data_IF_017571413346
#
_entry.id   IF_017571413346
#
_cell.length_a   1.000
_cell.length_b   1.000
_cell.length_c   1.000
_cell.angle_alpha   90.00
_cell.angle_beta   90.00
_cell.angle_gamma   90.00
#
_symmetry.space_group_name_H-M   'P 1'
#
loop_
_entity.id
_entity.type
_entity.pdbx_description
1 polymer ?
#
# COMPACT_ATOMS: atom_id res chain seq x y z
N UNK A 1 -8.13 -8.54 24.01
CA UNK A 1 -7.86 -7.58 22.69
C UNK A 1 -7.61 -8.03 21.52
N UNK A 2 -7.94 -7.29 20.71
CA UNK A 2 -8.22 -7.55 19.18
C UNK A 2 -6.93 -7.54 18.66
N UNK A 3 -6.07 -8.68 17.81
CA UNK A 3 -4.94 -9.03 17.10
C UNK A 3 -4.89 -8.49 15.77
N UNK A 4 -6.10 -8.60 15.07
CA UNK A 4 -6.26 -7.96 13.91
C UNK A 4 -6.81 -7.19 13.55
N UNK A 5 -6.39 -6.49 11.97
CA UNK A 5 -7.39 -5.54 11.24
C UNK A 5 -8.55 -6.74 10.35
N UNK A 6 -10.06 -6.10 10.95
CA UNK A 6 -10.40 -6.75 9.62
C UNK A 6 -11.04 -6.12 8.45
N UNK A 7 -11.09 -6.77 7.58
CA UNK A 7 -11.49 -6.75 6.01
C UNK A 7 -12.70 -5.62 5.93
N UNK A 8 -13.48 -5.99 7.22
CA UNK A 8 -14.79 -5.25 7.16
C UNK A 8 -14.31 -3.68 8.25
N UNK A 9 -13.09 -3.55 8.66
CA UNK A 9 -12.73 -2.16 8.73
C UNK A 9 -12.63 -1.56 8.30
N UNK A 10 -11.64 -1.71 6.85
CA UNK A 10 -11.58 -1.24 5.60
C UNK A 10 -12.31 -0.32 4.87
N UNK A 11 -14.03 -1.34 4.70
CA UNK A 11 -15.21 -0.52 4.00
C UNK A 11 -15.45 -0.26 5.06
N UNK A 12 -15.51 -0.21 6.35
CA UNK A 12 -16.17 1.07 7.28
C UNK A 12 -15.41 2.37 7.18
N UNK A 13 -14.25 2.62 6.92
CA UNK A 13 -13.33 3.39 7.18
C UNK A 13 -13.91 4.63 5.71
N UNK A 14 -14.59 3.90 5.00
CA UNK A 14 -15.10 5.22 3.88
C UNK A 14 -16.53 5.94 4.49
N UNK A 15 -16.89 5.17 5.63
CA UNK A 15 -18.01 6.04 6.12
C UNK A 15 -18.46 6.33 7.72
N UNK A 16 -17.11 5.72 8.11
CA UNK A 16 -16.99 6.11 9.94
C UNK A 16 -15.34 6.02 9.97
N UNK A 17 -15.05 7.13 9.91
CA UNK A 17 -13.56 7.32 9.56
C UNK A 17 -13.04 7.28 10.79
N UNK A 18 -13.74 8.01 12.16
CA UNK A 18 -13.66 8.55 13.35
C UNK A 18 -13.67 6.99 14.49
N UNK A 19 -14.46 6.69 14.05
CA UNK A 19 -15.08 4.82 15.18
C UNK A 19 -13.70 4.22 14.61
N UNK A 20 -13.57 4.33 13.36
CA UNK A 20 -12.22 2.51 12.76
C UNK A 20 -11.15 3.25 13.97
N UNK A 21 -10.44 4.83 13.54
CA UNK A 21 -9.68 5.21 14.37
C UNK A 21 -9.36 4.82 15.66
N UNK A 22 -10.29 5.39 16.76
CA UNK A 22 -10.76 4.54 18.01
C UNK A 22 -10.66 3.00 18.01
N UNK A 23 -11.02 2.52 17.21
CA UNK A 23 -11.06 1.21 17.16
C UNK A 23 -9.64 0.65 16.74
N UNK A 24 -8.90 0.89 16.03
CA UNK A 24 -7.19 0.99 15.59
C UNK A 24 -6.74 1.51 16.89
N UNK A 25 -6.92 2.65 17.75
CA UNK A 25 -5.87 2.72 18.59
C UNK A 25 -6.15 1.76 19.78
N UNK A 26 -7.24 0.97 19.71
CA UNK A 26 -7.36 -0.30 20.67
C UNK A 26 -6.50 -1.71 20.93
N UNK A 27 -6.40 -1.41 19.50
CA UNK A 27 -5.75 -2.77 18.83
C UNK A 27 -3.96 -3.12 18.52
N UNK A 28 -3.75 -4.08 18.78
CA UNK A 28 -2.08 -4.65 18.27
C UNK A 28 -1.81 -5.16 17.39
N UNK A 29 -2.12 -4.46 16.28
CA UNK A 29 -2.02 -5.41 15.13
C UNK A 29 -0.49 -6.07 14.88
N UNK A 30 0.07 -7.15 14.63
CA UNK A 30 1.46 -7.53 14.00
C UNK A 30 1.62 -6.85 12.63
N UNK A 31 2.68 -6.23 12.59
CA UNK A 31 3.34 -5.85 11.40
C UNK A 31 2.82 -6.49 10.27
N UNK A 32 3.73 -7.88 10.55
CA UNK A 32 3.36 -9.08 9.44
C UNK A 32 2.11 -9.07 8.95
N UNK A 33 1.28 -9.96 10.21
CA UNK A 33 0.27 -9.94 9.27
C UNK A 33 -0.61 -8.90 8.36
N UNK A 34 -0.28 -7.65 9.15
CA UNK A 34 -0.96 -6.95 8.00
C UNK A 34 -0.36 -6.52 6.37
N UNK A 35 1.36 -6.41 6.55
CA UNK A 35 1.67 -6.49 5.08
C UNK A 35 1.81 -7.97 4.36
N UNK A 36 1.42 -9.02 4.59
CA UNK A 36 1.64 -10.03 3.85
C UNK A 36 -0.35 -10.06 3.25
N UNK A 37 -1.53 -9.35 4.50
CA UNK A 37 -2.28 -9.93 4.01
C UNK A 37 -3.19 -8.87 3.40
N UNK A 38 -2.27 -7.91 3.23
CA UNK A 38 -3.11 -6.24 2.97
C UNK A 38 -2.44 -5.67 1.69
N UNK A 39 -0.67 -5.20 2.28
CA UNK A 39 0.20 -4.31 1.78
C UNK A 39 0.46 -4.83 0.66
N UNK A 40 1.14 -6.17 0.54
CA UNK A 40 1.57 -6.95 -0.66
C UNK A 40 0.24 -6.45 -1.88
N UNK A 41 -0.65 -6.86 -1.63
CA UNK A 41 -1.67 -6.92 -2.68
C UNK A 41 -1.99 -5.63 -3.01
N UNK A 42 -2.00 -4.57 -2.22
CA UNK A 42 -2.60 -3.57 -2.36
C UNK A 42 -0.99 -2.87 -3.41
N UNK A 43 0.29 -2.77 -3.14
CA UNK A 43 1.33 -2.80 -3.97
C UNK A 43 1.49 -3.39 -5.40
N UNK A 44 1.08 -4.75 -4.96
CA UNK A 44 1.04 -5.58 -6.37
C UNK A 44 -0.30 -4.93 -7.38
N UNK A 45 -1.08 -4.34 -6.98
CA UNK A 45 -2.27 -4.61 -8.13
C UNK A 45 -2.00 -3.19 -9.21
N UNK A 46 -1.20 -2.37 -8.81
CA UNK A 46 -0.83 -0.98 -9.89
C UNK A 46 0.09 -1.44 -10.66
N UNK A 47 1.44 -2.30 -10.75
CA UNK A 47 2.12 -2.65 -11.53
C UNK A 47 1.65 -3.75 -12.17
N UNK A 48 1.14 -4.55 -12.10
CA UNK A 48 0.11 -5.68 -12.74
C UNK A 48 -0.66 -5.34 -13.73
N UNK A 49 -1.89 -4.59 -13.38
CA UNK A 49 -2.53 -3.34 -14.25
C UNK A 49 -1.83 -2.99 -15.36
N UNK A 50 -0.77 -2.09 -14.54
CA UNK A 50 -0.19 -1.22 -15.37
C UNK A 50 0.91 -2.31 -16.73
N UNK A 51 1.54 -3.46 -16.43
CA UNK A 51 2.01 -4.54 -16.95
C UNK A 51 0.84 -4.87 -18.26
N UNK A 52 -0.52 -4.91 -17.78
CA UNK A 52 -1.35 -6.36 -18.49
C UNK A 52 -1.87 -4.96 -19.30
N UNK A 53 -2.08 -3.41 -18.91
CA UNK A 53 -2.34 -2.38 -19.83
C UNK A 53 -1.80 -1.66 -20.83
N UNK A 54 0.32 -1.74 -20.50
CA UNK A 54 0.64 -1.37 -21.22
C UNK A 54 1.46 -2.64 -22.63
N UNK A 55 0.92 -3.98 -22.31
CA UNK A 55 1.08 -4.46 -23.45
C UNK A 55 0.53 -4.73 -24.25
N UNK A 56 -0.96 -5.08 -23.74
CA UNK A 56 -2.27 -5.12 -24.74
C UNK A 56 -2.98 -3.67 -25.59
N UNK A 57 -2.53 -2.81 -24.71
CA UNK A 57 -2.89 -1.33 -25.97
C UNK A 57 -2.09 -0.83 -26.21
N UNK A 58 -0.81 -0.59 -25.64
CA UNK A 58 0.14 0.27 -26.16
C UNK A 58 0.15 1.67 -25.58
N UNK A 59 1.00 2.31 -25.98
CA UNK A 59 0.76 4.26 -25.69
C UNK A 59 0.88 4.75 -27.19
N UNK A 60 0.25 5.81 -26.79
CA UNK A 60 -0.30 6.84 -28.25
C UNK A 60 -0.05 8.32 -27.92
N UNK A 61 1.14 9.12 -27.85
CA UNK A 61 1.01 10.37 -26.84
C UNK A 61 1.66 10.84 -28.54
N UNK A 62 0.61 11.58 -29.44
CA UNK A 62 1.12 12.20 -30.46
C UNK A 62 1.75 11.28 -31.62
N UNK A 63 1.80 10.21 -31.66
CA UNK A 63 2.29 8.82 -32.65
C UNK A 63 1.10 8.67 -33.20
N UNK A 64 1.92 8.63 -34.66
CA UNK A 64 0.87 8.21 -35.84
C UNK A 64 0.42 6.33 -35.52
N UNK A 65 1.12 6.47 -35.19
CA UNK A 65 1.39 4.30 -34.53
C UNK A 65 1.60 3.45 -33.21
N UNK A 66 1.20 2.83 -32.65
CA UNK A 66 0.71 2.27 -31.48
C UNK A 66 2.51 1.70 -31.13
N UNK A 67 3.68 2.65 -29.99
CA UNK A 67 4.31 2.45 -29.75
C UNK A 67 3.99 1.26 -28.66
N UNK A 68 4.94 0.02 -28.38
CA UNK A 68 5.15 -0.64 -27.38
C UNK A 68 6.21 -0.72 -26.95
N UNK A 69 6.80 -0.64 -25.77
CA UNK A 69 8.03 -0.79 -25.12
C UNK A 69 8.08 -2.77 -25.24
N UNK A 70 9.46 -2.82 -25.08
CA UNK A 70 9.53 -4.31 -25.35
C UNK A 70 9.25 -5.19 -23.82
N UNK A 71 9.33 -6.59 -24.29
CA UNK A 71 8.71 -7.20 -23.15
C UNK A 71 9.31 -6.81 -21.95
N UNK A 72 10.31 -7.25 -22.04
CA UNK A 72 11.64 -7.12 -20.97
C UNK A 72 11.65 -6.28 -20.36
N UNK A 73 11.34 -4.58 -21.03
CA UNK A 73 11.45 -3.50 -20.43
C UNK A 73 9.98 -3.22 -19.73
N UNK A 74 8.76 -3.72 -20.26
CA UNK A 74 7.63 -3.72 -19.37
C UNK A 74 7.46 -4.07 -17.75
N UNK A 75 8.54 -5.81 -18.12
CA UNK A 75 8.95 -6.60 -16.60
C UNK A 75 9.89 -6.11 -15.94
N UNK A 76 10.67 -4.75 -16.61
CA UNK A 76 11.75 -4.27 -15.63
C UNK A 76 10.75 -2.94 -14.81
N UNK A 77 10.17 -2.49 -15.52
CA UNK A 77 9.53 -1.34 -15.19
C UNK A 77 8.37 -1.81 -14.19
N UNK A 78 7.46 -3.05 -14.28
CA UNK A 78 6.53 -3.24 -13.30
C UNK A 78 7.55 -3.88 -12.10
N UNK A 79 8.14 -4.45 -11.82
CA UNK A 79 8.82 -4.62 -11.16
C UNK A 79 9.26 -3.60 -9.99
N UNK A 80 10.18 -2.60 -10.72
CA UNK A 80 10.71 -1.66 -10.30
C UNK A 80 9.24 -0.66 -9.65
N UNK A 81 8.35 -0.57 -10.10
CA UNK A 81 7.37 0.02 -9.46
C UNK A 81 7.20 -0.42 -8.58
N UNK A 82 6.53 -2.23 -8.35
CA UNK A 82 6.27 -2.76 -7.24
C UNK A 82 7.37 -1.95 -5.76
N UNK A 83 8.62 -2.45 -6.49
CA UNK A 83 9.59 -2.27 -5.13
C UNK A 83 9.83 -0.57 -4.76
N UNK A 84 9.32 0.05 -5.87
CA UNK A 84 9.37 1.52 -5.53
C UNK A 84 8.41 1.74 -4.10
N UNK A 85 6.98 1.27 -4.87
CA UNK A 85 5.55 1.38 -4.26
C UNK A 85 5.78 0.66 -2.71
N UNK A 86 6.17 -0.28 -2.27
CA UNK A 86 6.44 -1.24 -0.96
C UNK A 86 7.72 -0.43 -0.75
N UNK A 87 8.40 0.60 -1.03
CA UNK A 87 9.34 1.43 -0.22
C UNK A 87 8.77 2.95 -0.39
N UNK A 88 7.64 3.05 -0.71
CA UNK A 88 7.13 4.58 -0.22
C UNK A 88 6.91 4.01 0.97
N UNK A 89 5.84 2.59 0.81
CA UNK A 89 4.77 2.30 1.71
C UNK A 89 5.43 2.24 3.52
N UNK A 90 6.70 1.57 3.57
CA UNK A 90 7.80 1.13 4.55
C UNK A 90 8.32 2.67 5.07
N UNK A 91 8.91 3.44 4.33
CA UNK A 91 9.10 4.64 4.83
C UNK A 91 8.45 5.47 5.45
N UNK A 92 6.95 5.31 5.04
CA UNK A 92 5.99 6.14 5.11
C UNK A 92 5.57 5.96 6.84
N UNK A 93 5.19 4.22 7.11
CA UNK A 93 5.23 3.96 8.28
C UNK A 93 6.78 3.86 9.15
N UNK A 94 7.74 3.96 8.96
CA UNK A 94 8.26 4.03 9.59
C UNK A 94 8.76 5.57 9.93
N UNK A 95 8.62 6.45 9.21
CA UNK A 95 8.23 8.00 9.34
C UNK A 95 7.28 8.03 10.45
N UNK A 96 6.32 7.58 10.49
CA UNK A 96 4.60 8.25 11.35
C UNK A 96 5.36 7.18 12.58
N UNK A 97 6.27 5.68 12.39
CA UNK A 97 6.49 5.64 14.17
C UNK A 97 7.58 6.32 14.27
N UNK A 98 8.51 7.51 14.10
CA UNK A 98 9.28 8.08 14.35
C UNK A 98 8.72 9.61 14.71
N UNK A 99 7.46 9.39 13.76
CA UNK A 99 6.88 10.95 14.49
C UNK A 99 5.79 10.88 16.04
N UNK A 100 5.58 9.49 15.99
CA UNK A 100 4.81 8.80 17.09
C UNK A 100 5.59 9.26 18.44
N UNK A 101 6.70 8.79 17.95
CA UNK A 101 7.82 8.37 19.17
C UNK A 101 8.14 9.73 19.56
N UNK A 102 8.76 10.63 18.81
CA UNK A 102 8.60 12.42 19.32
C UNK A 102 7.98 13.05 20.03
N UNK A 103 6.52 12.78 20.14
CA UNK A 103 5.75 13.15 20.42
C UNK A 103 5.04 12.22 21.51
N UNK A 104 6.02 11.04 22.10
CA UNK A 104 5.66 10.39 23.37
C UNK A 104 4.45 9.76 23.04
N UNK A 105 4.50 9.11 22.15
CA UNK A 105 3.27 8.34 21.95
C UNK A 105 3.90 6.94 20.65
N UNK A 106 4.23 6.22 22.20
CA UNK A 106 4.99 4.79 21.74
C UNK A 106 4.51 3.45 21.29
N UNK A 107 4.04 3.46 20.05
CA UNK A 107 2.87 2.40 19.48
C UNK A 107 4.21 1.53 18.60
N UNK A 108 3.75 0.28 18.64
CA UNK A 108 4.53 -0.59 17.51
C UNK A 108 4.27 -0.43 16.35
N UNK A 109 5.45 -0.55 15.50
CA UNK A 109 5.58 -0.56 14.01
C UNK A 109 3.93 -0.60 13.33
N UNK A 110 3.39 -2.35 13.94
CA UNK A 110 1.94 -2.73 13.02
C UNK A 110 0.91 -1.72 13.09
N UNK A 111 0.88 -1.02 14.36
CA UNK A 111 -0.23 0.05 14.08
C UNK A 111 0.22 1.40 12.97
N UNK A 112 1.62 1.31 12.90
CA UNK A 112 1.70 2.78 11.80
C UNK A 112 1.02 1.87 10.37
N UNK A 113 1.80 0.52 10.13
CA UNK A 113 1.42 0.10 8.70
C UNK A 113 -0.23 -0.33 8.89
N UNK A 114 -0.86 -0.26 10.04
CA UNK A 114 -1.88 -0.53 9.64
C UNK A 114 -2.72 0.80 9.76
N UNK A 115 -1.98 1.80 9.96
CA UNK A 115 -2.91 3.12 9.55
C UNK A 115 -2.27 3.63 8.07
N UNK A 116 -1.44 3.78 7.05
CA UNK A 116 -0.80 3.34 6.69
C UNK A 116 -1.45 2.63 5.05
N UNK A 117 -1.85 1.47 5.95
CA UNK A 117 -2.86 0.59 4.69
C UNK A 117 -3.93 1.21 4.40
N UNK A 118 -4.78 2.13 5.46
CA UNK A 118 -5.87 2.44 5.65
C UNK A 118 -6.50 4.03 4.95
N UNK A 119 -5.38 4.48 5.33
CA UNK A 119 -5.09 6.21 4.47
C UNK A 119 -4.26 6.06 3.10
#
# INVERSE_FOLDING_TARGET
MKTAISSWMLFRLLFQPGAVFEELSDTRPDPHVVFFKYVIWLALAPPVFAFIGASSFGWRIGAETLLYVSGDGLAVISIAYFFVLLFGFISTAVIAQWMATTYGARHSLGIHFALVTII
#
